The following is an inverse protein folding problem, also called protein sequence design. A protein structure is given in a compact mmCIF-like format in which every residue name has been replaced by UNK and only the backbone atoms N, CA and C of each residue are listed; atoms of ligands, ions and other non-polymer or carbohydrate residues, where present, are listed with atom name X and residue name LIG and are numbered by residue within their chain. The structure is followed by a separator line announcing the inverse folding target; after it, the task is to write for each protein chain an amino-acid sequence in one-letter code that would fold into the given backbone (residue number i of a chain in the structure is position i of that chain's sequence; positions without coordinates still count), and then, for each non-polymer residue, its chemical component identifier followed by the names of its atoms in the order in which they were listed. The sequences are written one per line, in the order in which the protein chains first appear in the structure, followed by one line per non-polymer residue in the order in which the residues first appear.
data_IF_808733383886
#
_entry.id   IF_808733383886
#
_cell.length_a   1.000
_cell.length_b   1.000
_cell.length_c   1.000
_cell.angle_alpha   90.00
_cell.angle_beta   90.00
_cell.angle_gamma   90.00
#
_symmetry.space_group_name_H-M   'P 1'
#
loop_
_entity.id
_entity.type
_entity.pdbx_description
1 polymer ?
#
# COMPACT_ATOMS: atom_id res chain seq x y z
N UNK A 1 -32.24 -6.79 1.65
CA UNK A 1 -31.31 -7.32 0.66
C UNK A 1 -29.80 -7.66 1.84
N UNK A 2 -29.40 -9.00 1.42
CA UNK A 2 -28.72 -9.96 2.17
C UNK A 2 -27.36 -9.43 2.25
N UNK A 3 -27.07 -9.15 3.07
CA UNK A 3 -25.73 -8.67 3.66
C UNK A 3 -24.53 -9.02 2.84
N UNK A 4 -24.32 -10.08 2.88
CA UNK A 4 -23.47 -10.44 2.00
C UNK A 4 -23.12 -9.74 0.44
N UNK A 5 -24.18 -9.95 0.24
CA UNK A 5 -25.08 -8.68 -1.57
C UNK A 5 -24.07 -7.53 -0.88
N UNK A 6 -24.10 -6.83 -0.37
CA UNK A 6 -24.34 -5.48 0.02
C UNK A 6 -22.54 -5.11 0.06
N UNK A 7 -21.93 -5.99 0.64
CA UNK A 7 -20.39 -6.10 1.43
C UNK A 7 -19.53 -6.91 -0.08
N UNK A 8 -20.37 -7.51 -1.48
CA UNK A 8 -20.11 -7.76 -2.29
C UNK A 8 -19.82 -6.37 -3.08
N UNK A 9 -21.06 -5.37 -3.34
CA UNK A 9 -21.15 -4.53 -3.95
C UNK A 9 -19.94 -3.09 -3.38
N UNK A 10 -19.76 -3.29 -1.95
CA UNK A 10 -18.77 -2.21 -1.42
C UNK A 10 -17.53 -2.92 -2.02
N UNK A 11 -17.04 -4.43 -1.91
CA UNK A 11 -15.46 -4.11 -2.61
C UNK A 11 -15.40 -4.04 -3.77
N UNK A 12 -16.52 -4.15 -4.99
CA UNK A 12 -16.62 -3.31 -6.17
C UNK A 12 -16.69 -2.13 -6.58
N UNK A 13 -16.94 -1.39 -5.62
CA UNK A 13 -16.75 -0.45 -5.93
C UNK A 13 -15.53 0.54 -5.40
N UNK A 14 -14.98 -0.39 -4.48
CA UNK A 14 -13.44 -0.39 -4.17
C UNK A 14 -12.09 -0.54 -4.97
N UNK A 15 -12.83 -1.72 -5.70
CA UNK A 15 -12.51 -1.90 -6.78
C UNK A 15 -12.15 -1.23 -8.18
N UNK A 16 -13.00 -0.31 -8.37
CA UNK A 16 -13.85 0.66 -9.28
C UNK A 16 -12.51 1.55 -9.01
N UNK A 17 -12.51 2.53 -7.20
CA UNK A 17 -11.80 3.72 -7.60
C UNK A 17 -10.44 3.09 -7.58
N UNK A 18 -9.65 2.24 -7.81
CA UNK A 18 -8.71 1.88 -7.64
C UNK A 18 -8.40 1.98 -9.43
N UNK A 19 -9.15 1.26 -9.80
CA UNK A 19 -9.29 1.79 -11.41
C UNK A 19 -9.24 2.80 -11.93
N UNK A 20 -9.70 4.22 -11.37
CA UNK A 20 -9.47 5.61 -11.69
C UNK A 20 -8.27 5.84 -12.33
N UNK A 21 -8.08 6.72 -13.43
CA UNK A 21 -6.82 6.94 -14.42
C UNK A 21 -5.79 7.55 -13.22
N UNK A 22 -6.47 8.31 -12.47
CA UNK A 22 -4.80 9.09 -11.51
C UNK A 22 -4.78 8.31 -10.44
N UNK A 23 -6.10 7.30 -9.94
CA UNK A 23 -5.15 6.35 -8.67
C UNK A 23 -4.54 5.46 -9.20
N UNK A 24 -5.12 5.02 -10.56
CA UNK A 24 -4.09 3.99 -11.37
C UNK A 24 -2.48 4.29 -11.11
N UNK A 25 -2.29 5.74 -11.65
CA UNK A 25 -1.31 6.59 -12.62
C UNK A 25 -0.06 6.49 -10.45
N UNK A 26 -0.98 6.74 -9.43
CA UNK A 26 -0.83 7.13 -8.29
C UNK A 26 -0.37 5.71 -7.52
N UNK A 27 -0.74 4.63 -8.16
CA UNK A 27 -0.42 3.19 -7.60
C UNK A 27 0.82 2.65 -8.34
N UNK A 28 0.83 2.90 -9.04
CA UNK A 28 2.20 2.55 -10.29
C UNK A 28 2.88 3.24 -9.96
N UNK A 29 3.42 4.45 -9.58
CA UNK A 29 4.30 5.44 -8.98
C UNK A 29 4.64 4.34 -6.92
N UNK A 30 3.82 4.81 -6.56
CA UNK A 30 3.90 3.60 -5.28
C UNK A 30 4.62 2.62 -5.03
N UNK A 31 4.02 1.93 -6.29
CA UNK A 31 5.04 0.74 -6.48
C UNK A 31 6.58 0.29 -6.18
N UNK A 32 6.69 1.09 -7.93
CA UNK A 32 7.57 0.85 -8.93
C UNK A 32 8.75 2.43 -8.71
N UNK A 33 8.55 3.44 -8.61
CA UNK A 33 9.08 4.75 -8.01
C UNK A 33 9.41 4.71 -6.54
N UNK A 34 8.71 4.57 -6.24
CA UNK A 34 8.77 5.67 -4.35
C UNK A 34 9.40 4.50 -3.60
N UNK A 35 10.60 4.95 -3.54
CA UNK A 35 11.44 4.44 -2.85
C UNK A 35 12.13 4.74 -1.63
N UNK A 36 11.12 4.56 -0.73
CA UNK A 36 11.93 6.08 0.91
C UNK A 36 12.87 5.07 1.58
N UNK A 37 13.71 6.27 1.87
CA UNK A 37 15.32 5.57 2.65
C UNK A 37 14.84 5.75 4.11
N UNK A 38 14.01 6.69 4.74
CA UNK A 38 13.67 7.00 5.91
C UNK A 38 12.04 7.62 6.18
N UNK A 39 11.69 7.53 7.18
CA UNK A 39 10.29 8.43 7.39
C UNK A 39 10.15 9.62 7.80
N UNK A 40 11.24 10.18 7.99
CA UNK A 40 11.35 11.88 7.52
C UNK A 40 11.54 11.87 6.18
N UNK A 41 12.11 11.19 5.40
CA UNK A 41 12.25 11.61 3.84
C UNK A 41 10.74 11.13 3.55
N UNK A 42 9.51 10.41 4.02
CA UNK A 42 8.46 10.30 3.53
C UNK A 42 7.76 11.50 3.77
N UNK A 43 8.00 12.13 4.90
CA UNK A 43 7.15 13.19 6.00
C UNK A 43 7.61 14.30 4.95
N UNK A 44 8.78 14.72 4.32
CA UNK A 44 9.24 15.41 3.60
C UNK A 44 8.42 15.49 2.40
N UNK A 45 8.23 14.22 2.11
CA UNK A 45 7.57 14.32 0.33
C UNK A 45 6.02 14.71 0.43
N UNK A 46 5.18 13.96 1.65
CA UNK A 46 4.07 14.64 2.17
C UNK A 46 3.53 16.21 2.16
N UNK A 47 4.76 16.57 2.63
CA UNK A 47 4.60 18.68 2.91
C UNK A 47 4.54 18.85 1.53
N UNK A 48 5.91 18.33 0.59
CA UNK A 48 6.74 19.30 -0.70
C UNK A 48 5.89 20.11 -1.20
N UNK A 49 4.50 19.82 -1.22
CA UNK A 49 4.14 20.17 -2.63
C UNK A 49 3.78 19.94 -3.96
N UNK A 50 4.55 18.52 -3.94
CA UNK A 50 5.14 17.63 -5.54
C UNK A 50 3.75 16.85 -6.07
N UNK A 51 3.74 16.46 -7.16
CA UNK A 51 2.72 15.49 -7.76
C UNK A 51 3.05 14.51 -6.78
N UNK A 52 3.80 13.77 -6.66
CA UNK A 52 4.40 12.45 -5.99
C UNK A 52 3.65 12.77 -4.30
N UNK A 53 3.50 13.53 -3.95
CA UNK A 53 2.79 14.06 -2.37
C UNK A 53 1.37 13.85 -2.45
N UNK A 54 0.81 14.30 -3.52
CA UNK A 54 -0.65 13.34 -3.71
C UNK A 54 -0.71 12.17 -4.37
N UNK A 55 0.11 11.72 -4.91
CA UNK A 55 0.41 10.27 -5.07
C UNK A 55 0.11 8.83 -3.96
N UNK A 56 1.02 9.62 -2.90
CA UNK A 56 1.34 8.96 -1.66
C UNK A 56 0.16 9.43 -0.96
N UNK A 57 -0.50 10.45 -1.04
CA UNK A 57 -1.50 10.56 0.33
C UNK A 57 -2.55 9.66 -0.31
N UNK A 58 -3.20 9.54 -1.94
CA UNK A 58 -4.02 8.87 -2.26
C UNK A 58 -4.01 7.35 -1.80
N UNK A 59 -2.53 6.75 -2.06
CA UNK A 59 -2.65 5.03 -1.58
C UNK A 59 -2.58 5.52 -0.13
N UNK A 60 -2.02 5.80 0.80
CA UNK A 60 -1.99 5.61 1.82
C UNK A 60 -3.20 5.79 2.77
N UNK A 61 -4.03 6.95 2.20
CA UNK A 61 -5.38 7.15 2.74
C UNK A 61 -6.47 6.40 1.99
N UNK A 62 -6.39 5.96 0.98
CA UNK A 62 -7.03 4.34 0.01
C UNK A 62 -6.97 3.69 1.24
N UNK A 63 -6.19 2.92 1.24
CA UNK A 63 -6.18 1.74 2.53
C UNK A 63 -6.38 1.86 3.85
N UNK A 64 -5.81 3.01 4.53
CA UNK A 64 -6.24 3.24 5.45
C UNK A 64 -7.69 3.45 5.98
N UNK A 65 -8.48 4.29 5.18
CA UNK A 65 -10.21 4.35 5.08
C UNK A 65 -10.62 2.56 4.71
N UNK A 66 -10.20 2.02 3.66
CA UNK A 66 -10.67 0.71 3.85
C UNK A 66 -10.42 0.04 4.82
N UNK A 67 -9.48 0.08 5.55
CA UNK A 67 -8.64 -0.83 6.53
C UNK A 67 -9.68 -0.59 7.57
N UNK A 68 -10.24 0.78 7.82
CA UNK A 68 -11.24 1.57 8.98
C UNK A 68 -12.38 0.78 8.86
N UNK A 69 -13.06 0.58 7.53
CA UNK A 69 -14.33 0.14 6.69
C UNK A 69 -14.56 -1.03 7.47
N UNK A 70 -13.66 -2.13 7.26
CA UNK A 70 -13.50 -3.66 7.43
C UNK A 70 -13.39 -3.34 8.72
N UNK A 71 -12.26 -3.23 9.67
CA UNK A 71 -12.09 -3.12 10.90
C UNK A 71 -13.36 -2.75 12.04
N UNK A 72 -13.97 -1.61 11.16
CA UNK A 72 -15.45 -1.26 12.12
C UNK A 72 -16.52 -2.49 11.61
N UNK A 73 -16.59 -3.51 10.89
CA UNK A 73 -17.73 -4.48 10.77
C UNK A 73 -18.63 -3.38 9.34
N UNK A 74 -18.01 -2.40 8.47
CA UNK A 74 -18.64 -2.39 7.28
C UNK A 74 -18.50 -2.94 6.39
N UNK A 75 -17.38 -3.88 6.44
CA UNK A 75 -17.37 -5.02 4.90
C UNK A 75 -17.11 -6.16 6.14
N UNK A 76 -18.12 -7.69 5.71
CA UNK A 76 -16.81 -9.12 5.74
C UNK A 76 -15.49 -8.91 5.60
N UNK A 77 -15.00 -8.86 6.77
CA UNK A 77 -13.45 -9.00 6.58
C UNK A 77 -13.03 -10.13 5.82
N UNK A 78 -13.35 -11.24 5.59
CA UNK A 78 -12.77 -12.68 5.26
C UNK A 78 -13.34 -12.40 3.34
N UNK A 79 -14.58 -12.01 3.26
CA UNK A 79 -14.95 -11.45 1.83
C UNK A 79 -13.87 -10.56 1.63
N UNK A 80 -13.78 -9.79 2.32
CA UNK A 80 -12.64 -8.84 1.96
C UNK A 80 -10.87 -8.98 1.81
N UNK A 81 -10.11 -9.72 2.44
CA UNK A 81 -9.02 -10.23 2.47
C UNK A 81 -9.16 -10.98 1.33
N UNK A 82 -10.13 -12.11 0.76
CA UNK A 82 -10.36 -12.99 -0.01
C UNK A 82 -10.32 -12.38 -1.51
N UNK A 83 -10.79 -11.37 -1.60
CA UNK A 83 -11.10 -10.16 -2.99
C UNK A 83 -9.46 -9.42 -3.09
N UNK A 84 -8.77 -9.00 -2.01
CA UNK A 84 -7.96 -7.80 -2.16
C UNK A 84 -6.59 -8.29 -1.26
N UNK A 85 -5.64 -7.83 -1.37
CA UNK A 85 -3.80 -8.12 -1.38
C UNK A 85 -3.13 -7.25 -0.95
N UNK A 86 -2.91 -6.04 -1.87
CA UNK A 86 -2.73 -5.33 -2.19
C UNK A 86 -2.26 -3.90 -0.95
N UNK A 87 -3.16 -4.19 0.09
CA UNK A 87 -2.91 -3.51 1.09
C UNK A 87 -1.42 -4.21 2.17
N UNK A 88 -1.26 -5.35 1.79
CA UNK A 88 -0.21 -6.36 2.19
C UNK A 88 0.98 -5.24 1.70
N UNK A 89 0.93 -4.82 0.25
CA UNK A 89 2.02 -4.61 -0.46
C UNK A 89 2.38 -3.21 0.08
N UNK A 90 1.30 -2.51 0.27
CA UNK A 90 1.62 -1.08 0.70
C UNK A 90 1.84 -0.92 2.11
N UNK A 91 1.63 -1.80 3.08
CA UNK A 91 2.02 -1.48 4.47
C UNK A 91 3.71 -2.75 4.10
N UNK A 92 3.85 -3.27 4.14
CA UNK A 92 5.17 -4.10 3.55
C UNK A 92 5.84 -2.92 3.80
N UNK A 93 6.00 -1.95 2.67
CA UNK A 93 7.05 -0.60 2.09
C UNK A 93 7.09 0.34 3.25
N UNK A 94 5.59 0.64 3.96
CA UNK A 94 5.54 1.73 5.01
C UNK A 94 6.19 1.46 6.18
N UNK A 95 5.93 -0.23 6.75
CA UNK A 95 6.27 -0.38 8.05
C UNK A 95 7.54 -0.46 8.42
N UNK A 96 8.90 -0.43 7.85
CA UNK A 96 9.87 -0.10 8.44
C UNK A 96 10.12 1.58 8.61
N UNK A 97 9.25 2.03 8.44
CA UNK A 97 9.30 3.91 8.46
C UNK A 97 8.55 4.55 9.33
N UNK A 98 7.10 3.24 9.92
CA UNK A 98 5.60 4.01 10.11
C UNK A 98 6.37 4.82 11.64
N UNK A 99 6.87 4.32 12.72
CA UNK A 99 7.37 4.67 13.81
C UNK A 99 7.92 5.61 13.80
N UNK A 100 9.24 6.52 12.87
CA UNK A 100 9.69 7.56 12.33
C UNK A 100 8.76 8.63 12.07
N UNK A 101 7.50 8.21 10.92
CA UNK A 101 6.76 8.96 10.77
C UNK A 101 5.60 9.50 11.47
N UNK A 102 5.40 8.50 12.57
CA UNK A 102 4.36 8.88 14.02
C UNK A 102 5.01 9.88 14.90
N UNK A 103 6.42 9.81 14.60
CA UNK A 103 6.98 10.72 15.74
C UNK A 103 7.11 12.08 14.97
N UNK A 104 7.78 11.90 13.92
CA UNK A 104 8.04 13.06 13.43
C UNK A 104 6.33 14.11 13.07
N UNK A 105 5.57 13.70 12.61
CA UNK A 105 4.32 14.31 12.52
C UNK A 105 3.40 14.58 13.58
N UNK A 106 3.93 13.61 14.75
CA UNK A 106 3.52 13.91 16.15
C UNK A 106 1.77 12.96 15.85
N UNK A 107 1.78 12.27 15.43
CA UNK A 107 0.20 11.40 15.65
C UNK A 107 0.71 9.70 15.80
N UNK A 108 0.54 9.01 16.62
CA UNK A 108 0.67 7.80 16.84
C UNK A 108 -0.04 7.10 16.56
N UNK A 109 -1.29 7.38 15.77
CA UNK A 109 -2.25 6.46 15.38
C UNK A 109 -1.88 6.81 13.61
N UNK A 110 -1.60 7.40 13.18
CA UNK A 110 -1.13 7.41 11.91
C UNK A 110 -1.25 5.95 11.21
N UNK A 111 -1.85 5.51 9.97
CA UNK A 111 -2.20 4.43 10.47
C UNK A 111 -2.26 3.22 10.17
N UNK A 112 -3.01 3.95 11.49
CA UNK A 112 -3.14 2.54 12.54
C UNK A 112 -4.12 1.55 11.64
N UNK A 113 -5.48 1.85 11.25
CA UNK A 113 -6.36 0.52 10.46
C UNK A 113 -5.71 0.27 9.84
N UNK A 114 -4.73 0.32 8.93
CA UNK A 114 -4.35 -0.54 7.84
C UNK A 114 -3.20 -1.61 9.05
N UNK A 115 -2.55 -0.90 9.71
CA UNK A 115 -1.75 -1.59 10.59
C UNK A 115 -2.02 -3.08 11.09
N UNK A 116 -3.53 -2.21 11.74
CA UNK A 116 -4.42 -3.39 12.61
C UNK A 116 -4.85 -4.62 11.80
N UNK A 117 -5.46 -4.15 10.47
CA UNK A 117 -5.96 -4.87 9.46
C UNK A 117 -4.78 -6.14 8.99
N UNK A 118 -3.75 -5.74 8.76
CA UNK A 118 -2.50 -6.03 8.18
C UNK A 118 -2.11 -7.48 9.23
N UNK A 119 -2.07 -7.09 10.53
CA UNK A 119 -1.18 -7.73 11.47
C UNK A 119 -2.02 -8.64 11.71
N UNK A 120 -3.77 -9.24 11.08
CA UNK A 120 -4.31 -10.16 11.71
C UNK A 120 -4.07 -11.35 10.77
N UNK A 121 -3.37 -11.02 9.45
CA UNK A 121 -2.59 -12.10 8.55
C UNK A 121 -2.13 -13.04 9.04
N UNK A 122 -2.38 -14.51 8.83
CA UNK A 122 -1.80 -15.35 9.44
C UNK A 122 0.16 -15.01 8.94
N UNK A 123 1.43 -15.30 9.50
CA UNK A 123 2.28 -15.81 9.12
C UNK A 123 2.69 -14.01 8.46
N UNK A 124 2.74 -13.27 8.83
CA UNK A 124 2.35 -12.27 8.43
C UNK A 124 3.65 -11.42 8.20
N UNK A 125 4.88 -11.57 9.20
CA UNK A 125 5.89 -11.06 8.92
C UNK A 125 6.93 -11.65 7.79
N UNK A 126 6.86 -12.93 7.57
CA UNK A 126 6.88 -13.48 5.67
C UNK A 126 6.44 -13.33 5.05
N UNK A 127 5.22 -13.06 5.09
CA UNK A 127 4.08 -12.52 3.89
C UNK A 127 4.74 -10.68 3.75
N UNK A 128 4.88 -10.08 4.51
CA UNK A 128 5.22 -8.61 4.41
C UNK A 128 6.89 -8.58 3.46
N UNK A 129 7.60 -9.58 4.31
CA UNK A 129 8.76 -9.78 3.67
C UNK A 129 8.70 -9.92 2.37
N UNK A 130 8.19 -11.05 1.79
CA UNK A 130 8.11 -11.77 0.70
C UNK A 130 7.38 -10.46 -0.54
N UNK A 131 6.95 -9.11 0.26
CA UNK A 131 6.58 -8.06 -0.48
C UNK A 131 7.33 -7.14 -0.99
N UNK A 132 8.57 -7.04 0.34
CA UNK A 132 9.21 -6.14 -0.03
C UNK A 132 10.17 -6.50 -0.87
N UNK A 133 10.64 -7.74 -1.09
CA UNK A 133 11.30 -8.69 -2.03
C UNK A 133 11.10 -8.61 -3.72
N UNK A 134 9.57 -8.55 -3.42
CA UNK A 134 8.88 -8.10 -4.87
C UNK A 134 9.02 -6.90 -5.42
N UNK A 135 8.28 -5.60 -3.98
CA UNK A 135 8.61 -4.34 -4.58
C UNK A 135 10.03 -4.26 -5.39
N UNK A 136 11.41 -4.23 -4.85
CA UNK A 136 12.77 -4.50 -4.97
C UNK A 136 12.40 -4.81 -6.45
N UNK A 137 12.08 -5.76 -6.54
CA UNK A 137 11.94 -6.85 -8.40
C UNK A 137 11.44 -6.00 -9.01
N UNK A 138 10.38 -5.36 -8.91
CA UNK A 138 9.77 -4.51 -9.87
C UNK A 138 10.26 -3.48 -9.68
N UNK A 139 10.78 -2.12 -9.08
CA UNK A 139 11.37 -1.06 -8.93
C UNK A 139 12.65 -1.26 -10.01
N UNK A 140 13.60 -2.52 -10.15
CA UNK A 140 14.43 -2.94 -10.70
C UNK A 140 14.13 -3.05 -12.15
N UNK A 141 13.07 -3.61 -12.74
CA UNK A 141 12.20 -3.54 -13.82
C UNK A 141 12.19 -2.66 -14.34
N UNK A 142 11.10 -1.63 -13.59
CA UNK A 142 10.72 -0.54 -14.46
C UNK A 142 12.22 0.54 -14.67
N UNK A 143 13.29 0.24 -14.23
CA UNK A 143 14.33 1.45 -14.17
C UNK A 143 14.90 0.54 -15.45
N UNK A 144 14.31 -0.97 -16.00
CA UNK A 144 15.67 -1.42 -17.18
C UNK A 144 16.96 -2.07 -16.31
N UNK A 145 17.06 -2.15 -15.22
CA UNK A 145 18.63 -2.94 -14.86
C UNK A 145 18.40 -4.21 -15.23
N UNK A 146 17.01 -5.34 -15.43
CA UNK A 146 17.61 -6.16 -15.93
C UNK A 146 17.71 -6.48 -17.04
N UNK A 147 18.01 -5.94 -18.02
CA UNK A 147 17.79 -5.87 -19.46
C UNK A 147 19.60 -5.97 -19.62
N UNK A 148 20.56 -5.95 -18.43
CA UNK A 148 22.02 -5.65 -18.53
C UNK A 148 22.16 -7.29 -17.97
N UNK A 149 22.03 -8.10 -17.20
CA UNK A 149 22.18 -9.31 -17.15
C UNK A 149 22.00 -10.39 -17.70
N UNK A 150 21.51 -10.12 -18.60
CA UNK A 150 21.83 -11.39 -20.19
C UNK A 150 23.17 -10.97 -21.15
N UNK A 151 23.31 -9.57 -21.11
CA UNK A 151 24.63 -9.47 -22.09
C UNK A 151 25.97 -9.80 -21.70
N UNK A 152 26.31 -10.65 -20.56
CA UNK A 152 27.75 -10.95 -20.26
C UNK A 152 28.00 -12.21 -20.52
N UNK A 153 27.71 -12.96 -21.26
CA UNK A 153 27.94 -15.00 -21.45
C UNK A 153 27.81 -14.79 -22.93
N UNK A 154 28.98 -14.74 -23.58
CA UNK A 154 30.21 -15.49 -24.28
C UNK A 154 31.67 -14.73 -24.21
#
# INVERSE_FOLDING_TARGET
MDTKAQDALVIIELYKLRCEPLMRTARAWFVSEFTPQSGRQIVELMLSGQEESAYYRMVASYWETTASLVNNGGVDEQLFLEANSEHLVVFAKLQPFIDEIRQTIGEADYLAHLERLVLKVPNVEKKLENRRSLLKSWSRASRGENQLAVGSGQ
#
